data_IF_394619524389
#
_entry.id   IF_394619524389
#
_cell.length_a   1.000
_cell.length_b   1.000
_cell.length_c   1.000
_cell.angle_alpha   90.00
_cell.angle_beta   90.00
_cell.angle_gamma   90.00
#
_symmetry.space_group_name_H-M   'P 1'
#
loop_
_entity.id
_entity.type
_entity.pdbx_description
1 polymer ?
#
# COMPACT_ATOMS: atom_id res chain seq x y z
N UNK A 1 10.41 -10.92 14.20
CA UNK A 1 11.04 -11.44 13.45
C UNK A 1 11.34 -10.10 12.00
N UNK A 2 12.41 -9.46 11.31
CA UNK A 2 12.72 -8.87 10.79
C UNK A 2 13.19 -9.47 9.20
N UNK A 3 12.30 -9.57 8.21
CA UNK A 3 12.54 -10.19 7.21
C UNK A 3 12.99 -9.48 6.20
N UNK A 4 14.36 -9.98 5.41
CA UNK A 4 15.05 -9.03 4.81
C UNK A 4 14.79 -9.43 3.34
N UNK A 5 15.18 -8.67 2.57
CA UNK A 5 15.09 -9.04 0.79
C UNK A 5 16.29 -9.64 0.57
N UNK A 6 16.96 -11.09 -0.31
CA UNK A 6 17.84 -11.60 -0.19
C UNK A 6 17.81 -13.31 -0.43
N UNK A 7 18.97 -13.29 -0.55
CA UNK A 7 20.44 -13.20 -1.24
C UNK A 7 20.40 -12.09 -2.32
N UNK A 8 21.09 -11.17 -2.12
CA UNK A 8 21.52 -10.15 -2.63
C UNK A 8 22.08 -10.30 -4.41
N UNK A 9 22.40 -9.69 -5.28
CA UNK A 9 22.92 -9.86 -6.22
C UNK A 9 24.74 -9.44 -5.97
N UNK A 10 25.79 -9.87 -7.15
CA UNK A 10 27.26 -9.18 -6.61
C UNK A 10 26.79 -7.63 -6.59
N UNK A 11 25.84 -7.12 -7.34
CA UNK A 11 26.21 -5.81 -7.17
C UNK A 11 25.65 -5.10 -6.09
N UNK A 12 24.94 -5.64 -5.02
CA UNK A 12 23.99 -5.63 -3.66
C UNK A 12 22.83 -5.19 -4.31
N UNK A 13 22.34 -5.70 -5.21
CA UNK A 13 20.95 -5.83 -5.73
C UNK A 13 19.69 -6.55 -5.47
N UNK A 14 18.62 -6.20 -4.90
CA UNK A 14 17.22 -7.63 -4.23
C UNK A 14 16.96 -7.90 -5.66
N UNK A 15 17.26 -9.70 -5.53
CA UNK A 15 17.07 -10.69 -6.65
C UNK A 15 15.80 -9.84 -7.67
N UNK A 16 15.52 -9.80 -9.12
CA UNK A 16 14.48 -9.68 -9.99
C UNK A 16 12.93 -10.23 -9.58
N UNK A 17 13.25 -12.10 -8.77
CA UNK A 17 11.88 -12.32 -8.40
C UNK A 17 10.99 -11.60 -7.51
N UNK A 18 11.91 -11.11 -6.44
CA UNK A 18 11.54 -10.74 -5.14
C UNK A 18 11.26 -9.16 -5.46
N UNK A 19 11.38 -8.29 -6.33
CA UNK A 19 11.16 -7.02 -7.16
C UNK A 19 10.45 -7.16 -7.84
N UNK A 20 9.85 -8.23 -8.50
CA UNK A 20 8.97 -8.29 -9.68
C UNK A 20 7.00 -8.52 -8.46
N UNK A 21 7.61 -9.13 -7.32
CA UNK A 21 6.51 -9.47 -6.43
C UNK A 21 6.09 -8.54 -5.57
N UNK A 22 6.79 -8.04 -5.25
CA UNK A 22 6.71 -6.69 -4.97
C UNK A 22 5.99 -5.52 -4.99
N UNK A 23 6.88 -5.07 -6.03
CA UNK A 23 6.49 -4.46 -7.05
C UNK A 23 5.28 -4.74 -7.12
N UNK A 24 4.44 -5.82 -8.28
CA UNK A 24 3.79 -6.03 -8.83
C UNK A 24 2.31 -5.77 -7.25
N UNK A 25 2.94 -6.43 -6.18
CA UNK A 25 1.71 -6.10 -4.62
C UNK A 25 1.23 -4.45 -4.41
N UNK A 26 2.44 -3.97 -4.67
CA UNK A 26 2.70 -2.56 -4.33
C UNK A 26 1.55 -1.83 -5.67
N UNK A 27 1.42 -2.22 -6.71
CA UNK A 27 1.15 -1.82 -7.79
C UNK A 27 -0.40 -1.65 -8.09
N UNK A 28 -0.45 -2.80 -7.27
CA UNK A 28 -1.78 -3.93 -7.46
C UNK A 28 -3.00 -2.74 -6.53
N UNK A 29 -2.24 -2.38 -4.93
CA UNK A 29 -2.41 -1.63 -3.64
C UNK A 29 -2.60 0.12 -4.33
N UNK A 30 -1.53 0.61 -4.80
CA UNK A 30 -1.49 1.91 -5.04
C UNK A 30 -2.62 2.15 -5.91
N UNK A 31 -2.53 1.09 -7.03
CA UNK A 31 -3.16 1.43 -8.43
C UNK A 31 -4.52 1.05 -7.56
N UNK A 32 -5.00 0.85 -6.63
CA UNK A 32 -6.39 0.26 -6.29
C UNK A 32 -7.09 2.11 -5.72
N UNK A 33 -6.06 2.52 -5.05
CA UNK A 33 -6.26 3.31 -4.37
C UNK A 33 -6.67 4.51 -5.74
N UNK A 34 -5.65 4.77 -6.70
CA UNK A 34 -5.89 5.61 -7.68
C UNK A 34 -6.64 5.81 -8.55
N UNK A 35 -7.50 4.21 -8.84
CA UNK A 35 -8.69 4.33 -9.52
C UNK A 35 -10.06 4.36 -8.41
N UNK A 36 -9.84 4.33 -7.13
CA UNK A 36 -10.81 4.62 -6.53
C UNK A 36 -11.12 6.50 -6.07
N UNK A 37 -9.90 6.72 -6.00
CA UNK A 37 -9.69 7.94 -5.69
C UNK A 37 -10.30 8.94 -7.06
N UNK A 38 -10.01 8.94 -8.37
CA UNK A 38 -10.33 8.91 -9.78
C UNK A 38 -11.53 8.83 -10.08
N UNK A 39 -12.09 7.82 -9.79
CA UNK A 39 -13.59 7.24 -9.42
C UNK A 39 -14.82 8.39 -8.37
N UNK A 40 -14.09 9.17 -7.10
CA UNK A 40 -14.17 9.88 -6.47
C UNK A 40 -14.54 11.50 -6.74
N UNK A 41 -13.34 11.37 -7.87
CA UNK A 41 -13.39 12.99 -8.09
C UNK A 41 -14.49 13.74 -8.70
N UNK A 42 -15.40 13.37 -9.80
CA UNK A 42 -16.44 13.78 -9.50
C UNK A 42 -17.54 13.82 -9.01
N UNK A 43 -17.11 13.63 -7.69
CA UNK A 43 -18.12 13.86 -6.93
C UNK A 43 -18.03 15.35 -6.50
N UNK A 44 -19.17 16.13 -6.47
CA UNK A 44 -19.32 17.17 -5.90
C UNK A 44 -18.97 17.71 -4.63
N UNK A 45 -17.93 17.69 -3.67
CA UNK A 45 -16.95 18.20 -2.79
C UNK A 45 -16.82 19.20 -2.48
N UNK A 46 -17.01 19.33 -1.41
CA UNK A 46 -15.94 21.08 -1.53
C UNK A 46 -14.94 21.03 -1.86
N UNK A 47 -14.37 22.19 -2.19
CA UNK A 47 -13.47 22.70 -2.97
C UNK A 47 -11.90 22.41 -2.51
N UNK A 48 -12.00 22.28 -1.26
CA UNK A 48 -10.55 21.88 -0.80
C UNK A 48 -10.69 19.88 -0.46
N UNK A 49 -11.20 19.45 -0.46
CA UNK A 49 -11.31 17.67 -0.59
C UNK A 49 -11.14 17.76 -2.25
N UNK A 50 -11.66 18.35 -3.12
CA UNK A 50 -11.57 18.45 -4.44
C UNK A 50 -10.00 18.77 -4.42
N UNK A 51 -8.99 19.33 -3.99
CA UNK A 51 -7.86 19.61 -4.79
C UNK A 51 -7.07 18.61 -3.63
N UNK A 52 -7.31 18.31 -2.66
CA UNK A 52 -6.74 16.99 -1.31
C UNK A 52 -7.14 15.62 -2.59
N UNK A 53 -8.38 15.21 -2.91
CA UNK A 53 -8.34 14.15 -3.80
C UNK A 53 -7.32 13.66 -4.94
N UNK A 54 -7.71 15.24 -5.90
CA UNK A 54 -6.44 15.28 -6.56
C UNK A 54 -4.73 15.05 -6.74
N UNK A 55 -5.08 15.60 -5.68
CA UNK A 55 -3.12 15.15 -4.70
C UNK A 55 -3.11 13.78 -4.57
N UNK A 56 -3.74 13.26 -3.85
CA UNK A 56 -3.78 11.84 -3.79
C UNK A 56 -3.67 11.13 -4.85
N UNK A 57 -4.74 11.03 -6.16
CA UNK A 57 -4.60 10.42 -7.20
C UNK A 57 -3.33 10.82 -7.81
N UNK A 58 -3.10 11.75 -8.09
CA UNK A 58 -1.70 11.70 -8.42
C UNK A 58 -0.35 11.91 -8.05
N UNK A 59 -0.49 11.57 -7.08
CA UNK A 59 0.79 10.81 -5.91
C UNK A 59 0.88 9.06 -6.17
N UNK A 60 -0.79 8.25 -6.26
CA UNK A 60 -0.85 7.14 -6.28
C UNK A 60 -0.51 6.41 -7.43
N UNK A 61 -1.05 7.81 -8.96
CA UNK A 61 -0.01 7.23 -10.12
C UNK A 61 1.12 7.09 -10.38
N UNK A 62 1.96 8.46 -9.87
CA UNK A 62 3.37 8.43 -9.62
C UNK A 62 4.11 7.66 -8.98
N UNK A 63 3.47 6.85 -7.83
CA UNK A 63 4.04 5.77 -7.03
C UNK A 63 3.82 4.23 -8.04
N UNK A 64 3.16 4.59 -9.16
CA UNK A 64 2.80 3.05 -10.02
C UNK A 64 3.71 3.11 -10.86
N UNK A 65 3.92 4.25 -11.87
CA UNK A 65 4.71 4.85 -12.74
C UNK A 65 6.21 4.72 -12.44
N UNK A 66 6.53 5.11 -10.92
CA UNK A 66 7.82 4.72 -10.43
C UNK A 66 8.70 3.49 -10.24
N UNK A 67 6.98 2.38 -10.03
CA UNK A 67 7.75 1.40 -9.69
C UNK A 67 7.96 0.42 -10.97
N UNK A 68 6.63 0.87 -11.45
CA UNK A 68 6.51 0.14 -13.08
C UNK A 68 8.56 0.63 -13.52
N UNK A 69 8.81 1.55 -13.63
CA UNK A 69 10.09 2.08 -14.44
C UNK A 69 11.21 1.24 -13.11
N UNK A 70 11.15 1.54 -12.05
CA UNK A 70 12.66 1.22 -11.05
C UNK A 70 12.52 -0.60 -11.17
N UNK A 71 11.81 -1.02 -11.64
CA UNK A 71 11.61 -2.62 -11.13
C UNK A 71 12.31 -3.30 -12.11
N UNK A 72 13.47 -4.24 -12.00
CA UNK A 72 14.03 -5.23 -12.64
C UNK A 72 12.56 -6.90 -12.72
N UNK A 73 11.64 -6.32 -14.11
CA UNK A 73 10.66 -7.15 -13.93
C UNK A 73 11.26 -8.90 -14.80
N UNK A 74 10.59 -9.84 -14.12
CA UNK A 74 10.55 -10.73 -14.84
C UNK A 74 9.67 -11.75 -14.74
N UNK A 75 9.17 -12.93 -15.39
CA UNK A 75 7.91 -13.29 -16.12
C UNK A 75 7.70 -14.80 -14.49
N UNK A 76 6.85 -14.44 -13.77
CA UNK A 76 6.33 -15.06 -12.97
C UNK A 76 4.78 -15.29 -12.43
N UNK A 77 4.95 -16.85 -13.46
CA UNK A 77 3.47 -17.63 -13.83
C UNK A 77 1.77 -17.35 -12.76
N UNK A 78 2.96 -17.53 -11.10
CA UNK A 78 1.59 -17.19 -10.51
C UNK A 78 1.25 -16.05 -10.28
N UNK A 79 1.90 -14.74 -10.94
CA UNK A 79 1.65 -13.36 -10.51
C UNK A 79 -0.22 -13.19 -11.30
N UNK A 80 -0.20 -13.92 -12.07
CA UNK A 80 -1.67 -13.47 -12.29
C UNK A 80 -3.04 -13.93 -11.44
N UNK A 81 -2.58 -14.83 -10.77
CA UNK A 81 -3.65 -15.67 -9.39
C UNK A 81 -3.49 -14.73 -8.09
N UNK A 82 -2.24 -14.25 -8.08
CA UNK A 82 -1.85 -13.25 -6.84
C UNK A 82 -2.64 -12.13 -7.03
N UNK A 83 -2.62 -11.45 -7.94
CA UNK A 83 -2.62 -10.57 -8.60
C UNK A 83 -4.17 -10.10 -8.55
N UNK A 84 -5.31 -11.64 -9.58
CA UNK A 84 -6.50 -11.49 -9.20
C UNK A 84 -7.32 -11.72 -7.26
N UNK A 85 -6.63 -12.27 -6.76
CA UNK A 85 -6.87 -12.61 -5.72
C UNK A 85 -6.53 -10.96 -4.48
N UNK A 86 -5.53 -10.08 -5.05
CA UNK A 86 -5.63 -8.45 -4.69
C UNK A 86 -6.56 -7.57 -4.98
N UNK A 87 -6.80 -7.86 -6.19
CA UNK A 87 -7.37 -7.00 -6.81
C UNK A 87 -9.21 -7.17 -5.92
N UNK A 88 -9.47 -8.15 -5.48
CA UNK A 88 -11.04 -8.50 -5.37
C UNK A 88 -10.80 -8.05 -3.86
N UNK A 89 -9.99 -8.09 -2.82
CA UNK A 89 -9.71 -7.27 -2.14
C UNK A 89 -10.19 -5.99 -2.11
N UNK A 90 -9.10 -4.84 -2.98
CA UNK A 90 -8.93 -3.83 -2.60
C UNK A 90 -10.92 -3.65 -3.29
N UNK A 91 -12.01 -4.04 -3.53
CA UNK A 91 -13.19 -3.40 -3.98
C UNK A 91 -13.84 -2.88 -2.68
N UNK A 92 -14.43 -1.62 -3.15
CA UNK A 92 -15.39 -1.36 -2.35
C UNK A 92 -16.41 -1.53 -2.01
N UNK A 93 -16.07 -1.79 -0.02
CA UNK A 93 -17.13 -2.08 0.70
C UNK A 93 -17.74 -1.06 1.71
N UNK A 94 -18.80 -0.51 1.32
CA UNK A 94 -19.81 0.55 2.32
C UNK A 94 -19.53 0.10 3.90
N UNK A 95 -19.22 1.05 4.28
CA UNK A 95 -18.73 1.10 5.85
C UNK A 95 -19.97 0.55 6.73
N UNK A 96 -19.99 -0.56 7.54
CA UNK A 96 -20.97 -0.75 7.92
C UNK A 96 -21.64 -0.15 9.35
N UNK A 97 -22.79 0.24 9.37
CA UNK A 97 -23.47 1.28 10.43
C UNK A 97 -23.61 2.67 10.41
N UNK A 98 -23.17 3.35 8.95
CA UNK A 98 -22.91 4.62 8.56
C UNK A 98 -24.37 4.49 7.58
N UNK A 99 -25.54 4.84 7.60
CA UNK A 99 -26.73 5.26 7.15
C UNK A 99 -26.99 5.71 5.53
N UNK A 100 -25.78 7.23 5.13
CA UNK A 100 -25.24 7.52 4.18
C UNK A 100 -24.90 6.78 3.26
N UNK A 101 -25.22 6.42 2.19
CA UNK A 101 -23.93 5.39 1.39
C UNK A 101 -22.58 5.79 0.88
N UNK A 102 -22.94 7.17 0.51
CA UNK A 102 -22.08 8.15 -0.03
C UNK A 102 -20.47 8.12 1.02
N UNK A 103 -21.48 8.54 1.87
CA UNK A 103 -20.05 8.76 3.15
C UNK A 103 -19.97 7.24 3.87
N UNK A 104 -20.38 6.46 3.82
CA UNK A 104 -20.25 5.18 3.94
C UNK A 104 -18.83 4.65 3.29
N UNK A 105 -19.30 4.96 1.58
CA UNK A 105 -17.88 4.30 0.57
C UNK A 105 -16.82 5.56 0.84
N UNK A 106 -17.07 6.95 0.89
CA UNK A 106 -15.79 7.91 1.73
C UNK A 106 -15.18 7.08 2.84
N UNK A 107 -15.57 6.85 3.62
CA UNK A 107 -14.93 6.27 4.89
C UNK A 107 -14.34 5.07 4.77
N UNK A 108 -14.51 3.75 3.73
CA UNK A 108 -14.18 3.04 3.18
C UNK A 108 -12.74 3.12 2.60
N UNK A 109 -13.06 4.14 1.61
CA UNK A 109 -12.17 4.95 1.02
C UNK A 109 -10.59 4.99 1.80
N UNK A 110 -11.26 6.32 2.64
CA UNK A 110 -9.96 7.09 3.64
C UNK A 110 -9.35 5.59 4.85
N UNK A 111 -10.27 4.81 5.41
CA UNK A 111 -10.12 3.77 5.88
C UNK A 111 -8.79 2.83 5.25
N UNK A 112 -9.62 2.24 4.03
CA UNK A 112 -8.41 1.46 3.05
C UNK A 112 -6.76 2.30 2.29
N UNK A 113 -7.40 3.62 2.22
CA UNK A 113 -5.90 4.19 2.04
C UNK A 113 -4.93 4.61 3.48
N UNK A 114 -5.73 4.65 4.40
CA UNK A 114 -5.36 4.39 6.02
C UNK A 114 -4.47 3.36 5.89
N UNK A 115 -5.06 2.17 5.94
CA UNK A 115 -4.64 0.80 5.96
C UNK A 115 -3.10 0.46 5.21
N UNK A 116 -3.63 0.15 3.59
CA UNK A 116 -2.29 0.71 2.74
C UNK A 116 -0.76 1.40 3.26
N UNK A 117 -1.14 2.82 3.18
CA UNK A 117 -0.24 3.74 3.44
C UNK A 117 0.31 3.41 4.91
N UNK A 118 -0.39 3.31 6.22
CA UNK A 118 0.65 2.98 7.36
C UNK A 118 1.03 1.48 7.40
N UNK A 119 0.12 0.37 6.91
CA UNK A 119 0.42 -0.86 7.11
C UNK A 119 1.92 -1.26 6.06
N UNK A 120 1.90 -0.71 5.20
CA UNK A 120 2.74 -1.53 4.06
C UNK A 120 4.37 -0.73 4.18
N UNK A 121 5.22 -1.68 4.56
CA UNK A 121 6.55 -0.75 4.88
C UNK A 121 7.99 -1.63 3.89
N UNK A 122 7.67 -0.96 2.55
CA UNK A 122 8.52 -1.47 1.50
C UNK A 122 9.76 -1.47 1.94
N UNK A 123 10.06 -0.45 2.18
CA UNK A 123 11.97 0.33 2.77
C UNK A 123 12.23 -0.84 4.13
N UNK A 124 11.54 -1.17 4.80
CA UNK A 124 12.26 -2.31 5.93
C UNK A 124 12.30 -3.15 5.43
N UNK A 125 12.23 -3.73 4.45
CA UNK A 125 12.72 -4.96 3.83
C UNK A 125 14.31 -5.02 2.97
N UNK A 126 14.23 -3.84 3.30
CA UNK A 126 16.00 -3.40 2.32
C UNK A 126 17.07 -4.17 3.46
N UNK A 127 17.87 -5.22 3.18
CA UNK A 127 19.13 -4.82 4.18
C UNK A 127 19.77 -4.08 4.03
N UNK A 128 20.69 -4.04 5.33
CA UNK A 128 21.46 -2.94 4.84
C UNK A 128 23.18 -2.38 3.84
N UNK A 129 22.99 -3.87 3.44
CA UNK A 129 23.81 -4.01 2.54
C UNK A 129 22.94 -3.91 0.91
N UNK A 130 22.08 -3.45 1.04
CA UNK A 130 21.28 -3.16 -0.32
C UNK A 130 22.17 -2.10 -1.06
N UNK A 131 22.82 -1.67 -2.36
CA UNK A 131 22.77 -0.79 -3.18
C UNK A 131 22.27 0.28 -3.05
N UNK A 132 22.31 1.79 -2.09
CA UNK A 132 21.43 2.54 -2.06
C UNK A 132 21.19 3.64 -3.29
N UNK A 133 22.29 3.13 -4.26
CA UNK A 133 21.71 3.76 -5.92
C UNK A 133 20.95 2.75 -6.64
N UNK A 134 20.86 1.79 -6.62
CA UNK A 134 20.16 0.54 -7.43
C UNK A 134 18.75 1.56 -7.57
N UNK A 135 17.94 1.75 -8.74
CA UNK A 135 16.76 2.44 -9.12
C UNK A 135 15.46 1.66 -7.89
N UNK A 136 15.64 0.06 -8.02
CA UNK A 136 14.41 -0.38 -7.08
C UNK A 136 14.46 -0.05 -5.33
N UNK A 137 15.68 -0.02 -5.27
CA UNK A 137 15.81 0.84 -3.49
C UNK A 137 15.27 1.88 -3.31
N UNK A 138 16.09 2.92 -4.26
CA UNK A 138 15.48 3.89 -3.93
C UNK A 138 14.02 4.05 -4.26
N UNK A 139 13.33 3.38 -5.09
CA UNK A 139 11.77 3.73 -4.99
C UNK A 139 10.84 3.45 -3.72
N UNK A 140 11.52 1.88 -3.83
CA UNK A 140 10.55 1.45 -2.30
C UNK A 140 11.27 2.91 -0.82
N UNK A 141 11.98 3.25 -0.79
CA UNK A 141 12.27 3.99 -0.27
C UNK A 141 11.35 5.46 -0.07
N UNK A 142 10.88 5.86 -1.43
CA UNK A 142 10.30 6.56 -1.93
C UNK A 142 9.11 6.49 -1.20
N UNK A 143 8.33 5.16 -1.86
CA UNK A 143 7.35 5.13 -2.12
C UNK A 143 6.53 5.27 -0.06
N UNK A 144 7.56 4.39 0.98
CA UNK A 144 7.26 4.60 1.91
C UNK A 144 7.14 6.13 2.48
N UNK A 145 8.03 6.91 2.26
CA UNK A 145 8.36 8.34 2.43
C UNK A 145 6.85 9.11 2.16
N UNK A 146 6.70 8.72 0.62
CA UNK A 146 5.44 9.40 0.66
C UNK A 146 3.93 8.57 0.92
N UNK A 147 4.41 7.29 0.89
CA UNK A 147 2.84 6.74 1.62
C UNK A 147 2.72 7.22 3.17
N UNK A 148 4.03 7.67 3.75
CA UNK A 148 3.67 8.32 5.21
C UNK A 148 3.17 10.09 5.26
N UNK A 149 3.84 10.81 4.07
CA UNK A 149 3.47 11.95 4.09
C UNK A 149 1.14 11.57 3.44
N UNK A 150 1.39 11.38 2.59
CA UNK A 150 -0.48 11.38 2.21
C UNK A 150 -1.29 10.39 3.53
N UNK A 151 -0.88 9.57 4.24
CA UNK A 151 -1.75 9.46 5.29
C UNK A 151 -2.31 10.39 6.29
N UNK A 152 -1.65 11.70 6.57
CA UNK A 152 -2.28 13.35 7.08
C UNK A 152 -3.73 13.33 6.87
N UNK A 153 -3.65 13.43 5.36
CA UNK A 153 -5.20 13.15 4.93
C UNK A 153 -5.99 12.32 5.24
N UNK A 154 -6.13 11.64 5.00
CA UNK A 154 -6.69 10.35 6.11
C UNK A 154 -7.25 10.21 7.53
N UNK A 155 -6.19 10.66 7.99
CA UNK A 155 -5.87 10.98 9.47
C UNK A 155 -7.01 12.03 9.99
N UNK A 156 -6.61 13.16 9.41
CA UNK A 156 -8.00 14.61 9.42
C UNK A 156 -9.50 14.25 9.17
N UNK A 157 -9.37 13.41 7.93
CA UNK A 157 -10.85 12.80 7.76
C UNK A 157 -11.45 12.47 8.14
N UNK A 158 -11.01 10.86 8.69
CA UNK A 158 -11.45 10.21 9.46
C UNK A 158 -12.08 10.95 11.13
N UNK A 159 -10.90 11.43 11.49
CA UNK A 159 -11.32 12.51 12.91
C UNK A 159 -11.67 13.06 13.22
N UNK A 160 -12.86 13.62 11.68
CA UNK A 160 -13.81 14.50 10.99
C UNK A 160 -14.89 14.87 12.24
N UNK A 161 -15.78 15.75 12.25
CA UNK A 161 -16.68 16.35 13.03
C UNK A 161 -17.97 15.71 12.87
N UNK A 162 -18.03 15.77 11.68
CA UNK A 162 -18.75 15.19 11.13
C UNK A 162 -19.23 13.14 10.66
N UNK A 163 -17.93 12.53 11.21
CA UNK A 163 -17.57 11.14 11.78
C UNK A 163 -18.02 11.23 13.35
N UNK A 164 -18.47 12.23 14.09
CA UNK A 164 -18.24 12.01 15.78
C UNK A 164 -19.29 11.24 16.01
N UNK A 165 -21.13 10.94 15.24
CA UNK A 165 -21.84 9.77 15.23
C UNK A 165 -21.54 8.61 14.99
N UNK A 166 -20.56 8.53 14.42
CA UNK A 166 -19.92 7.14 13.43
C UNK A 166 -19.01 6.54 13.92
N UNK A 167 -18.57 7.04 14.88
CA UNK A 167 -16.65 6.66 15.42
C UNK A 167 -16.71 4.97 15.44
N UNK A 168 -17.66 4.34 15.86
CA UNK A 168 -17.59 2.55 16.34
C UNK A 168 -17.41 2.01 15.07
N UNK A 169 -18.48 2.59 14.03
CA UNK A 169 -18.10 2.19 12.87
C UNK A 169 -16.53 2.54 11.74
N UNK A 170 -16.81 3.83 12.14
CA UNK A 170 -15.30 4.07 11.61
C UNK A 170 -14.00 3.16 11.63
N UNK A 171 -13.75 3.07 13.33
CA UNK A 171 -12.91 2.23 14.05
C UNK A 171 -12.91 0.84 13.98
N UNK A 172 -14.60 0.29 13.15
CA UNK A 172 -14.61 -1.38 12.89
C UNK A 172 -14.09 -1.46 11.43
N UNK A 173 -14.60 -0.34 10.65
CA UNK A 173 -13.91 -0.42 9.73
C UNK A 173 -12.46 -0.22 9.05
N UNK A 174 -11.65 0.42 10.26
CA UNK A 174 -10.10 0.77 9.94
C UNK A 174 -9.59 -0.66 10.39
N UNK A 175 -9.91 -0.91 11.69
CA UNK A 175 -9.36 -2.53 12.38
C UNK A 175 -9.79 -3.66 11.04
N UNK A 176 -10.60 -3.48 10.21
CA UNK A 176 -10.82 -4.76 9.54
C UNK A 176 -9.97 -4.46 8.36
N UNK A 177 -9.88 -3.18 7.52
CA UNK A 177 -8.90 -3.11 6.35
C UNK A 177 -7.48 -3.25 6.81
N UNK A 178 -7.38 -2.70 8.40
CA UNK A 178 -6.03 -3.18 8.51
C UNK A 178 -5.38 -4.59 8.90
N UNK A 179 -6.56 -5.18 9.19
CA UNK A 179 -6.24 -6.76 9.51
C UNK A 179 -5.98 -7.18 8.17
N UNK A 180 -6.72 -7.45 6.78
CA UNK A 180 -7.11 -7.40 5.73
C UNK A 180 -5.44 -7.21 4.80
N UNK A 181 -5.42 -5.70 4.57
CA UNK A 181 -3.83 -5.47 4.17
C UNK A 181 -2.85 -6.20 4.76
N UNK A 182 -2.68 -5.99 6.23
CA UNK A 182 -1.36 -6.82 7.05
C UNK A 182 -1.45 -8.44 6.46
N UNK A 183 -2.53 -8.89 6.35
CA UNK A 183 -3.11 -10.52 6.17
C UNK A 183 -2.45 -10.98 4.63
N UNK A 184 -3.06 -9.72 3.78
CA UNK A 184 -2.54 -9.66 2.16
C UNK A 184 -0.51 -9.74 1.95
N UNK A 185 -0.09 -8.36 2.42
CA UNK A 185 1.32 -8.14 2.93
C UNK A 185 2.23 -9.22 3.29
N UNK A 186 1.87 -10.46 4.59
CA UNK A 186 2.49 -11.52 5.19
C UNK A 186 2.60 -12.17 4.06
N UNK A 187 1.30 -12.76 3.41
CA UNK A 187 1.04 -14.07 2.38
C UNK A 187 2.20 -13.46 1.36
N UNK A 188 2.41 -11.92 0.89
CA UNK A 188 3.24 -12.15 -0.33
C UNK A 188 4.92 -11.90 0.37
N UNK A 189 5.15 -11.88 1.41
CA UNK A 189 6.32 -11.50 2.20
C UNK A 189 6.60 -13.35 2.40
N UNK A 190 5.86 -13.93 2.79
CA UNK A 190 6.04 -15.38 2.93
C UNK A 190 6.32 -16.28 1.15
N UNK A 191 5.61 -15.48 0.28
CA UNK A 191 5.85 -16.13 -0.79
C UNK A 191 7.06 -15.70 -1.59
N UNK A 192 7.61 -15.17 -0.72
CA UNK A 192 8.87 -14.16 -1.69
C UNK A 192 10.37 -14.55 -1.00
N UNK A 193 9.95 -15.90 -0.56
CA UNK A 193 11.40 -16.43 0.07
C UNK A 193 12.56 -14.99 1.06
N UNK A 194 11.39 -14.53 1.65
CA UNK A 194 12.34 -13.30 2.38
C UNK A 194 13.30 -14.05 3.52
N UNK A 195 14.37 -13.62 3.58
CA UNK A 195 15.61 -14.28 4.81
C UNK A 195 14.92 -13.78 6.21
N UNK A 196 14.99 -14.92 7.07
CA UNK A 196 14.97 -14.66 8.39
C UNK A 196 15.79 -14.72 8.99
N UNK A 197 16.82 -14.04 9.84
CA UNK A 197 17.83 -13.33 10.49
C UNK A 197 17.78 -14.51 11.47
N UNK A 198 17.96 -15.96 11.29
CA UNK A 198 18.33 -17.04 12.22
C UNK A 198 19.67 -16.84 13.13
N UNK A 199 20.63 -16.27 11.99
CA UNK A 199 22.32 -16.33 12.06
C UNK A 199 22.94 -15.28 12.79
N UNK A 200 21.98 -14.56 13.48
CA UNK A 200 23.42 -13.79 14.06
C UNK A 200 23.68 -13.91 15.71
N UNK A 201 23.17 -15.23 15.90
CA UNK A 201 23.97 -15.72 17.31
C UNK A 201 25.19 -17.02 17.36
N UNK A 202 25.54 -17.56 16.47
CA UNK A 202 26.50 -18.60 16.61
C UNK A 202 28.08 -18.03 15.94
N UNK A 203 28.98 -17.63 16.57
CA UNK A 203 30.38 -17.73 16.60
C UNK A 203 31.29 -16.94 17.69
#
# INVERSE_FOLDING_TARGET
MSAFFGPLDSDGRVPARQQTRVASFLISAHGALGRRFALALPLRLESAWQTELNAQFYNESEIVSLLLRATRWMPDLALGYLAAAWETAWFPAAADGIPDHALALAVDLATLAHAIHAGIRPAALLPVEANANDPFVMALRRVEFESGRLLQAQIIFLKGESLVPFRDAVSAALERRHAEVRKLWREILEGIDVSSDENGLKS
#
